data_IF_376144939053
#
_entry.id   IF_376144939053
#
_cell.length_a   1.000
_cell.length_b   1.000
_cell.length_c   1.000
_cell.angle_alpha   90.00
_cell.angle_beta   90.00
_cell.angle_gamma   90.00
#
_symmetry.space_group_name_H-M   'P 1'
#
loop_
_entity.id
_entity.type
_entity.pdbx_description
1 polymer ?
#
# COMPACT_ATOMS: atom_id res chain seq x y z
N UNK A 1 -0.80 32.44 19.09
CA UNK A 1 0.06 31.40 18.38
C UNK A 1 -0.73 30.35 18.01
N UNK A 2 0.00 29.92 16.71
CA UNK A 2 -0.71 28.67 16.19
C UNK A 2 -0.32 27.26 16.67
N UNK A 3 -1.97 26.45 17.32
CA UNK A 3 -1.35 25.11 18.18
C UNK A 3 -1.55 23.98 17.43
N UNK A 4 -0.01 23.31 17.60
CA UNK A 4 0.67 21.84 16.94
C UNK A 4 -0.62 21.28 16.84
N UNK A 5 -2.28 21.19 18.36
CA UNK A 5 -2.70 20.27 17.77
C UNK A 5 -4.06 20.54 17.21
N UNK A 6 -3.71 21.89 17.40
CA UNK A 6 -5.14 22.22 16.31
C UNK A 6 -4.63 22.25 14.41
N UNK A 7 -2.99 22.41 14.19
CA UNK A 7 -2.83 21.91 12.70
C UNK A 7 -2.88 20.43 12.89
N UNK A 8 -2.36 20.12 13.71
CA UNK A 8 -2.58 18.31 13.25
C UNK A 8 -3.72 17.92 12.73
N UNK A 9 -5.24 18.33 13.77
CA UNK A 9 -6.65 18.82 12.95
C UNK A 9 -6.56 18.76 11.97
N UNK A 10 -6.66 20.24 11.44
CA UNK A 10 -6.89 20.50 9.88
C UNK A 10 -6.12 19.89 9.00
N UNK A 11 -4.36 19.51 9.20
CA UNK A 11 -4.14 18.41 8.28
C UNK A 11 -4.45 16.98 8.08
N UNK A 12 -5.20 16.61 9.76
CA UNK A 12 -6.13 15.43 9.28
C UNK A 12 -7.27 15.50 8.36
N UNK A 13 -8.10 16.42 8.70
CA UNK A 13 -9.49 16.47 8.04
C UNK A 13 -8.59 16.96 5.99
N UNK A 14 -7.61 17.14 6.09
CA UNK A 14 -7.07 17.51 4.83
C UNK A 14 -6.94 16.73 4.09
N UNK A 15 -6.07 15.26 4.90
CA UNK A 15 -5.46 14.34 4.40
C UNK A 15 -6.86 13.38 4.21
N UNK A 16 -8.16 12.62 5.27
CA UNK A 16 -8.86 11.89 5.30
C UNK A 16 -9.97 12.71 4.37
N UNK A 17 -10.61 13.70 4.07
CA UNK A 17 -11.41 14.49 3.32
C UNK A 17 -12.25 14.39 4.16
N UNK A 18 -13.12 13.73 5.59
CA UNK A 18 -14.07 14.59 6.37
C UNK A 18 -13.55 14.30 8.15
N UNK A 19 -14.13 15.03 8.33
CA UNK A 19 -14.23 15.27 10.04
C UNK A 19 -14.42 14.17 10.90
N UNK A 20 -15.30 12.98 10.71
CA UNK A 20 -15.31 11.63 11.34
C UNK A 20 -13.96 10.98 10.23
N UNK A 21 -13.14 10.70 9.55
CA UNK A 21 -12.46 10.11 9.22
C UNK A 21 -11.31 10.28 10.01
N UNK A 22 -11.06 11.84 9.90
CA UNK A 22 -10.04 12.75 10.78
C UNK A 22 -10.18 12.20 12.15
N UNK A 23 -11.30 12.39 12.38
CA UNK A 23 -11.25 11.67 14.05
C UNK A 23 -10.85 9.91 14.39
N UNK A 24 -11.24 9.38 13.51
CA UNK A 24 -11.23 8.38 13.66
C UNK A 24 -9.28 8.19 13.15
N UNK A 25 -8.58 8.71 12.52
CA UNK A 25 -7.18 8.06 12.54
C UNK A 25 -6.40 9.02 13.10
N UNK A 26 -7.32 9.80 14.21
CA UNK A 26 -6.64 10.92 15.62
C UNK A 26 -6.87 10.38 16.75
N UNK A 27 -7.68 9.05 16.70
CA UNK A 27 -8.49 8.68 18.16
C UNK A 27 -8.90 9.63 19.25
N UNK A 28 -9.71 10.85 18.31
CA UNK A 28 -10.85 11.66 19.13
C UNK A 28 -12.28 11.49 18.26
N UNK A 29 -13.24 12.34 19.07
CA UNK A 29 -14.30 12.69 18.73
C UNK A 29 -14.60 13.12 17.37
N UNK A 30 -15.62 12.63 16.68
CA UNK A 30 -15.52 13.97 15.54
C UNK A 30 -16.14 15.50 16.07
N UNK A 31 -16.50 15.92 17.35
CA UNK A 31 -16.73 17.07 18.10
C UNK A 31 -15.46 17.64 18.08
N UNK A 32 -14.54 16.90 19.05
CA UNK A 32 -13.48 17.03 19.19
C UNK A 32 -12.36 17.93 18.65
N UNK A 33 -12.22 16.98 17.17
CA UNK A 33 -11.69 17.83 15.96
C UNK A 33 -12.06 18.91 15.24
N UNK A 34 -13.87 18.92 15.12
CA UNK A 34 -14.23 19.92 14.97
C UNK A 34 -14.11 21.21 15.76
N UNK A 35 -14.35 21.02 17.15
CA UNK A 35 -14.08 22.19 18.23
C UNK A 35 -11.84 22.49 17.93
N UNK A 36 -11.48 21.55 17.68
CA UNK A 36 -9.97 21.99 16.85
C UNK A 36 -9.96 23.03 16.12
N UNK A 37 -10.61 22.62 14.86
CA UNK A 37 -10.74 23.50 13.81
C UNK A 37 -11.49 24.86 14.01
N UNK A 38 -12.47 24.66 14.83
CA UNK A 38 -13.20 26.15 15.06
C UNK A 38 -12.07 27.04 16.01
N UNK A 39 -11.15 26.42 16.81
CA UNK A 39 -10.82 27.37 17.83
C UNK A 39 -9.03 28.07 16.59
N UNK A 40 -8.83 27.34 15.60
CA UNK A 40 -7.98 27.51 14.86
C UNK A 40 -8.66 28.37 13.96
N UNK A 41 -9.79 28.40 13.73
CA UNK A 41 -10.48 29.74 12.87
C UNK A 41 -10.37 31.16 13.49
N UNK A 42 -10.76 30.97 14.71
CA UNK A 42 -10.73 31.96 15.50
C UNK A 42 -9.22 32.62 15.81
N UNK A 43 -8.45 31.78 15.91
CA UNK A 43 -6.91 32.39 15.61
C UNK A 43 -6.53 32.82 14.70
N UNK A 44 -6.99 32.38 13.21
CA UNK A 44 -6.22 32.70 12.19
C UNK A 44 -7.61 33.72 12.03
N UNK A 45 -8.47 34.12 12.38
CA UNK A 45 -9.23 34.95 11.82
C UNK A 45 -10.05 34.57 10.49
N UNK A 46 -9.66 33.54 10.23
CA UNK A 46 -9.96 32.76 8.65
C UNK A 46 -10.72 31.74 8.21
N UNK A 47 -11.92 31.61 7.75
CA UNK A 47 -12.62 30.37 7.60
C UNK A 47 -11.93 29.13 7.08
N UNK A 48 -11.95 28.08 7.79
CA UNK A 48 -11.06 27.02 7.04
C UNK A 48 -12.11 25.90 6.74
N UNK A 49 -13.22 25.64 7.17
CA UNK A 49 -13.71 24.65 6.70
C UNK A 49 -15.71 25.56 5.91
N UNK A 50 -15.99 24.86 4.64
CA UNK A 50 -17.16 25.13 4.75
C UNK A 50 -18.01 24.84 4.05
N UNK A 51 -19.42 24.61 4.37
CA UNK A 51 -20.57 23.67 4.46
C UNK A 51 -20.29 22.96 2.47
N UNK A 52 -20.36 21.98 2.29
CA UNK A 52 -20.74 21.09 0.89
C UNK A 52 -21.75 20.08 1.11
N UNK A 53 -22.91 20.52 0.53
CA UNK A 53 -23.75 19.43 1.10
C UNK A 53 -24.07 18.72 1.90
N UNK A 54 -24.00 17.26 2.32
CA UNK A 54 -24.32 17.09 3.72
C UNK A 54 -22.97 16.85 4.66
N UNK A 55 -21.78 17.59 4.20
CA UNK A 55 -20.25 17.44 4.11
C UNK A 55 -19.56 18.76 4.72
N UNK A 56 -18.78 18.96 5.07
CA UNK A 56 -17.44 19.73 4.61
C UNK A 56 -16.63 19.96 3.78
N UNK A 57 -15.95 21.07 3.18
CA UNK A 57 -14.66 21.29 2.24
C UNK A 57 -13.79 22.03 2.86
N UNK A 58 -12.70 22.18 2.79
CA UNK A 58 -11.73 22.97 2.46
C UNK A 58 -11.62 24.15 1.94
N UNK A 59 -11.52 25.65 2.44
CA UNK A 59 -11.41 26.53 1.92
C UNK A 59 -9.93 26.80 1.25
N UNK A 60 -9.39 27.59 0.38
CA UNK A 60 -7.85 27.32 -0.18
C UNK A 60 -7.08 27.55 0.54
N UNK A 61 -7.62 28.66 1.54
CA UNK A 61 -6.54 29.08 2.84
C UNK A 61 -6.21 28.00 3.81
N UNK A 62 -7.50 27.09 4.01
CA UNK A 62 -7.09 26.02 4.66
C UNK A 62 -6.50 24.80 3.91
N UNK A 63 -6.25 24.41 2.96
CA UNK A 63 -5.30 24.11 2.21
C UNK A 63 -4.09 24.23 2.01
N UNK A 64 -3.69 25.76 2.01
CA UNK A 64 -2.49 26.41 1.99
C UNK A 64 -2.08 26.04 3.56
N UNK A 65 -3.14 26.36 4.62
CA UNK A 65 -2.18 26.02 5.97
C UNK A 65 -2.29 24.62 6.26
N UNK A 66 -3.11 23.87 6.00
CA UNK A 66 -2.64 22.14 6.02
C UNK A 66 -1.46 21.28 4.99
N UNK A 67 -1.09 22.45 4.08
CA UNK A 67 0.54 22.72 3.60
C UNK A 67 1.64 22.62 4.57
N UNK A 68 1.59 23.86 5.35
CA UNK A 68 2.32 24.34 6.03
C UNK A 68 2.40 23.72 7.55
N UNK A 69 1.05 23.05 7.75
CA UNK A 69 0.71 22.24 8.86
C UNK A 69 1.18 20.94 8.89
N UNK A 70 1.61 20.01 7.45
CA UNK A 70 2.28 18.78 7.30
C UNK A 70 3.60 19.27 7.49
N UNK A 71 4.71 20.19 6.95
CA UNK A 71 5.74 20.73 6.81
C UNK A 71 6.88 20.73 8.78
N UNK A 72 5.52 21.62 9.45
CA UNK A 72 5.47 21.58 11.17
C UNK A 72 5.76 20.68 11.39
N UNK A 73 4.56 19.58 11.18
CA UNK A 73 4.42 18.31 11.77
C UNK A 73 5.52 17.31 11.36
N UNK A 74 6.23 17.56 10.22
CA UNK A 74 7.31 16.81 9.76
C UNK A 74 8.68 17.01 10.53
N UNK A 75 8.44 18.51 11.11
CA UNK A 75 9.89 18.83 11.72
C UNK A 75 9.74 18.65 12.77
N UNK A 76 8.94 18.40 13.74
CA UNK A 76 8.34 17.47 15.57
C UNK A 76 8.61 16.25 15.21
N UNK A 77 8.42 15.05 13.85
CA UNK A 77 8.36 14.19 13.80
C UNK A 77 9.95 13.38 13.65
N UNK A 78 10.93 14.49 12.68
CA UNK A 78 12.44 14.37 12.61
C UNK A 78 12.92 14.59 14.06
N UNK A 79 12.11 15.96 14.78
CA UNK A 79 12.75 16.08 16.59
C UNK A 79 12.82 14.53 16.94
N UNK A 80 11.41 14.29 16.95
CA UNK A 80 10.83 12.90 18.17
C UNK A 80 11.95 11.74 17.27
N UNK A 81 12.12 11.25 16.09
CA UNK A 81 13.21 10.30 15.69
C UNK A 81 14.38 10.33 16.03
N UNK A 82 15.06 11.57 16.05
CA UNK A 82 16.29 11.88 16.33
C UNK A 82 16.57 11.71 18.69
N UNK A 83 15.61 11.95 19.08
CA UNK A 83 15.27 11.45 20.44
C UNK A 83 15.28 9.92 20.85
N UNK A 84 14.01 9.09 19.50
CA UNK A 84 14.01 8.20 19.69
C UNK A 84 15.32 7.13 19.20
N UNK A 85 16.21 7.22 18.49
CA UNK A 85 17.61 6.97 17.75
C UNK A 85 18.77 7.23 18.70
N UNK A 86 18.57 8.13 19.65
CA UNK A 86 19.47 8.07 21.03
C UNK A 86 18.68 6.92 22.13
N UNK A 87 17.72 6.63 21.71
CA UNK A 87 16.90 5.69 22.85
C UNK A 87 17.56 3.93 22.43
N UNK A 88 17.54 3.67 21.12
CA UNK A 88 18.16 2.87 20.28
C UNK A 88 17.11 1.56 20.20
N UNK A 89 16.28 1.52 21.08
CA UNK A 89 15.09 0.54 20.91
C UNK A 89 14.24 1.44 20.26
N UNK A 90 13.31 0.20 19.27
CA UNK A 90 12.04 0.27 18.78
C UNK A 90 10.82 0.29 19.51
N UNK A 91 10.11 1.29 19.54
CA UNK A 91 9.13 2.09 20.58
C UNK A 91 8.07 2.66 19.90
N UNK A 92 6.97 2.92 21.15
CA UNK A 92 6.26 3.50 20.75
C UNK A 92 5.06 2.89 19.50
N UNK A 93 4.12 3.83 18.63
CA UNK A 93 3.14 3.34 17.62
C UNK A 93 3.68 3.67 16.32
N UNK A 94 3.55 2.16 15.49
CA UNK A 94 4.07 2.71 13.57
C UNK A 94 2.66 2.00 13.10
N UNK A 95 2.45 2.71 12.18
CA UNK A 95 0.99 2.38 11.35
C UNK A 95 1.93 1.62 9.80
N UNK A 96 1.38 0.33 9.57
CA UNK A 96 1.72 0.17 8.46
C UNK A 96 0.38 -0.09 7.26
N UNK A 97 0.69 0.04 5.80
CA UNK A 97 -0.01 -0.02 4.95
C UNK A 97 0.50 -1.44 4.46
N UNK A 98 0.10 -2.46 4.26
CA UNK A 98 0.26 -3.76 3.04
C UNK A 98 -1.04 -4.05 1.94
N UNK A 99 -0.45 -4.17 0.70
CA UNK A 99 -1.35 -4.79 -0.18
C UNK A 99 -1.93 -6.02 0.29
N UNK A 100 -2.63 -6.27 -0.54
CA UNK A 100 -3.55 -7.75 -0.02
C UNK A 100 -2.30 -8.92 0.14
N UNK A 101 -1.90 -9.46 -0.94
CA UNK A 101 -0.91 -10.66 -1.10
C UNK A 101 -0.09 -10.50 0.07
N UNK A 102 0.77 -9.35 0.40
CA UNK A 102 1.37 -8.96 1.27
C UNK A 102 1.21 -8.95 3.05
N UNK A 103 0.05 -8.90 3.08
CA UNK A 103 -0.76 -8.33 4.33
C UNK A 103 -1.26 -10.20 4.42
N UNK A 104 -1.54 -10.90 3.86
CA UNK A 104 -1.34 -11.99 3.77
C UNK A 104 -0.58 -13.18 4.31
N UNK A 105 0.87 -12.95 3.43
CA UNK A 105 1.88 -13.80 2.76
C UNK A 105 3.09 -13.07 3.66
N UNK A 106 2.95 -12.50 3.96
CA UNK A 106 4.48 -11.52 4.61
C UNK A 106 4.44 -10.98 5.67
N UNK A 107 3.15 -10.18 6.06
CA UNK A 107 3.11 -9.21 7.26
C UNK A 107 2.63 -10.18 8.69
N UNK A 108 2.15 -11.44 8.54
CA UNK A 108 1.86 -12.22 9.99
C UNK A 108 2.71 -12.58 10.51
N UNK A 109 4.20 -12.70 9.77
CA UNK A 109 4.99 -13.47 10.16
C UNK A 109 6.11 -12.01 11.04
N UNK A 110 6.05 -11.07 9.96
CA UNK A 110 6.56 -10.02 10.76
C UNK A 110 6.31 -9.55 11.47
N UNK A 111 4.75 -9.08 11.77
CA UNK A 111 4.24 -8.54 13.06
C UNK A 111 4.67 -9.59 13.90
N UNK A 112 4.38 -11.05 14.61
CA UNK A 112 4.66 -11.66 15.50
C UNK A 112 6.11 -11.54 15.76
N UNK A 113 7.02 -11.80 14.96
CA UNK A 113 8.73 -11.45 15.18
C UNK A 113 8.59 -10.05 15.82
N UNK A 114 8.40 -9.20 15.56
CA UNK A 114 8.98 -7.63 16.03
C UNK A 114 7.97 -7.07 17.22
N UNK A 115 6.75 -8.19 17.76
CA UNK A 115 6.21 -8.41 18.27
C UNK A 115 6.78 -9.21 20.04
N UNK A 116 7.02 -10.03 19.39
CA UNK A 116 8.06 -10.87 20.52
C UNK A 116 9.21 -10.03 20.76
N UNK A 117 10.15 -9.39 19.69
CA UNK A 117 11.48 -8.86 19.96
C UNK A 117 11.09 -7.67 20.66
N UNK A 118 10.46 -6.36 20.28
CA UNK A 118 9.99 -5.48 20.96
C UNK A 118 8.71 -5.23 21.65
N UNK A 119 8.62 -5.32 22.36
CA UNK A 119 7.05 -5.58 23.29
C UNK A 119 6.83 -3.91 23.73
N UNK A 120 7.73 -3.14 23.24
CA UNK A 120 7.34 -1.68 23.59
C UNK A 120 6.72 -1.07 21.97
N UNK A 121 6.67 -1.61 20.77
CA UNK A 121 6.65 -1.55 19.70
C UNK A 121 4.61 -1.87 19.28
N UNK A 122 4.22 -0.69 18.91
CA UNK A 122 2.74 -0.93 18.64
C UNK A 122 2.48 -0.93 17.49
N UNK A 123 3.05 -2.14 16.95
CA UNK A 123 2.41 -2.10 15.01
C UNK A 123 1.33 -2.42 14.79
N UNK A 124 0.90 -1.64 13.79
CA UNK A 124 -0.49 -1.59 13.43
C UNK A 124 -0.74 -1.97 11.63
N UNK A 125 -0.96 -2.93 11.25
CA UNK A 125 -1.53 -2.75 9.78
C UNK A 125 -2.80 -2.49 9.21
N UNK A 126 -2.68 -2.22 8.59
CA UNK A 126 -3.88 -1.76 7.01
C UNK A 126 -3.66 -2.18 6.17
N UNK A 127 -4.59 -2.95 5.48
CA UNK A 127 -4.45 -3.80 4.24
C UNK A 127 -5.03 -2.20 3.11
N UNK A 128 -4.17 -2.31 2.11
CA UNK A 128 -4.47 -1.03 1.29
C UNK A 128 -3.65 -1.01 0.05
N UNK A 129 -4.67 -1.44 -1.12
CA UNK A 129 -4.08 -1.13 -2.64
C UNK A 129 -2.84 -0.45 -3.10
N UNK A 130 -1.22 -0.84 -3.72
CA UNK A 130 -0.42 -0.25 -3.86
C UNK A 130 -0.74 1.36 -4.26
N UNK A 131 -1.81 1.14 -5.10
CA UNK A 131 -2.15 3.06 -5.78
C UNK A 131 -2.55 3.69 -4.51
N UNK A 132 -3.27 3.73 -3.48
CA UNK A 132 -3.14 4.30 -2.80
C UNK A 132 -2.24 4.53 -1.38
N UNK A 133 -1.58 3.55 -1.14
CA UNK A 133 -0.56 3.35 0.00
C UNK A 133 0.33 4.23 0.19
N UNK A 134 0.84 4.60 -1.01
CA UNK A 134 2.43 5.48 -0.98
C UNK A 134 1.53 7.44 -0.44
N UNK A 135 0.40 7.29 -1.11
CA UNK A 135 -0.36 8.89 -1.23
C UNK A 135 -0.65 9.08 0.66
N UNK A 136 -0.73 7.58 0.74
CA UNK A 136 -0.92 7.87 2.32
C UNK A 136 0.39 8.01 3.40
N UNK A 137 1.34 7.55 2.88
CA UNK A 137 2.66 7.87 3.50
C UNK A 137 2.69 9.34 3.16
N UNK A 138 2.98 10.02 1.97
CA UNK A 138 2.87 10.92 1.93
C UNK A 138 2.30 12.13 2.66
N UNK A 139 1.11 12.01 3.25
CA UNK A 139 0.14 12.56 3.55
C UNK A 139 0.41 12.80 5.07
N UNK A 140 1.07 11.49 5.74
CA UNK A 140 1.05 11.32 7.15
C UNK A 140 -0.08 10.82 7.89
N UNK A 141 -0.62 9.82 6.37
CA UNK A 141 -2.01 9.02 7.32
C UNK A 141 -1.46 7.60 7.53
N UNK A 142 -0.32 6.79 7.54
CA UNK A 142 0.26 6.23 7.72
C UNK A 142 1.90 6.25 7.83
N UNK A 143 2.64 5.87 8.58
CA UNK A 143 3.80 6.04 9.01
C UNK A 143 5.15 5.18 8.03
N UNK A 144 4.38 3.72 7.65
CA UNK A 144 5.53 3.33 6.41
C UNK A 144 4.22 2.43 5.16
N UNK A 145 4.39 2.23 4.65
CA UNK A 145 3.90 1.47 3.25
C UNK A 145 4.55 -0.04 2.86
N UNK A 146 4.13 -1.45 3.07
CA UNK A 146 4.73 -2.15 1.94
C UNK A 146 3.82 -2.00 0.36
N UNK A 147 4.56 -1.99 -0.34
CA UNK A 147 4.29 -1.48 -1.62
C UNK A 147 4.84 -2.20 -3.12
N UNK A 148 4.52 -2.56 -4.31
CA UNK A 148 5.35 -3.26 -5.00
C UNK A 148 4.91 -2.23 -6.54
N UNK A 149 5.69 -2.50 -7.21
CA UNK A 149 5.80 -2.10 -8.75
C UNK A 149 6.22 -3.26 -9.84
N UNK A 150 6.06 -3.43 -10.84
CA UNK A 150 6.33 -4.19 -12.22
C UNK A 150 7.35 -3.80 -12.70
N UNK A 151 8.45 -4.63 -13.14
CA UNK A 151 9.06 -3.80 -14.22
C UNK A 151 8.83 -3.12 -15.37
N UNK A 152 7.62 -3.27 -16.04
CA UNK A 152 7.39 -2.59 -17.06
C UNK A 152 6.47 -1.34 -16.52
N UNK A 153 6.32 -1.28 -15.06
CA UNK A 153 6.08 -0.09 -14.61
C UNK A 153 6.32 0.39 -13.18
N UNK A 154 7.71 0.73 -13.22
CA UNK A 154 8.17 1.20 -12.32
C UNK A 154 7.49 2.10 -11.85
N UNK A 155 7.40 2.23 -10.16
CA UNK A 155 6.85 3.47 -9.47
C UNK A 155 7.46 4.21 -9.06
N UNK A 156 7.26 5.63 -9.26
CA UNK A 156 7.53 6.82 -9.11
C UNK A 156 7.56 7.15 -7.75
N UNK A 157 8.33 7.87 -6.48
CA UNK A 157 8.12 7.88 -5.33
C UNK A 157 7.74 9.54 -5.37
N UNK A 158 7.26 9.98 -4.75
CA UNK A 158 6.82 11.50 -4.55
C UNK A 158 7.86 12.15 -4.02
N UNK A 159 8.43 13.20 -4.09
CA UNK A 159 9.45 13.69 -3.14
C UNK A 159 9.26 13.85 -1.71
N UNK A 160 10.37 13.50 -0.93
CA UNK A 160 10.60 13.41 0.66
C UNK A 160 9.72 12.21 1.03
N UNK A 161 9.96 11.27 0.37
CA UNK A 161 9.89 9.71 0.37
C UNK A 161 11.31 9.06 0.31
N UNK A 162 11.24 8.27 0.80
CA UNK A 162 12.74 6.68 0.87
C UNK A 162 11.68 5.85 1.02
N UNK A 163 12.73 5.01 0.36
CA UNK A 163 12.07 2.96 -0.01
C UNK A 163 13.77 2.53 0.35
N UNK A 164 13.09 1.09 0.38
CA UNK A 164 13.81 0.18 0.60
C UNK A 164 13.14 -1.12 -0.34
N UNK A 165 14.21 -1.79 -1.08
CA UNK A 165 13.73 -2.87 -1.45
C UNK A 165 13.62 -4.33 -0.44
N UNK A 166 12.74 -4.58 -0.57
CA UNK A 166 12.32 -6.26 0.37
C UNK A 166 12.46 -6.95 -0.66
N UNK A 167 12.20 -7.22 -1.92
CA UNK A 167 12.75 -8.58 -2.71
C UNK A 167 11.96 -8.67 -4.01
N UNK A 168 11.86 -9.53 -4.66
CA UNK A 168 11.20 -10.13 -5.98
C UNK A 168 10.38 -11.14 -6.15
N UNK A 169 8.61 -10.69 -6.17
CA UNK A 169 7.73 -12.31 -6.26
C UNK A 169 7.67 -12.31 -7.49
N UNK A 170 7.72 -13.32 -7.98
CA UNK A 170 7.87 -13.86 -9.21
C UNK A 170 6.27 -13.99 -9.14
N UNK A 171 5.47 -14.46 -10.65
CA UNK A 171 3.85 -14.80 -10.48
C UNK A 171 4.04 -15.41 -11.82
N UNK A 172 3.10 -16.37 -11.99
CA UNK A 172 2.53 -17.16 -12.99
C UNK A 172 0.88 -17.28 -13.74
N UNK A 173 1.46 -17.29 -14.91
CA UNK A 173 0.01 -17.92 -15.55
C UNK A 173 -0.61 -18.81 -14.87
N UNK A 174 -1.83 -18.56 -14.36
CA UNK A 174 -2.57 -19.76 -13.89
C UNK A 174 -4.46 -19.55 -14.84
N UNK A 175 -3.96 -21.19 -15.23
CA UNK A 175 -5.24 -21.41 -16.30
C UNK A 175 -5.93 -22.90 -15.85
N UNK A 176 -6.95 -22.96 -16.10
CA UNK A 176 -7.80 -24.31 -15.83
C UNK A 176 -7.06 -25.23 -16.07
N UNK A 177 -7.39 -26.38 -15.55
CA UNK A 177 -6.42 -27.92 -15.57
C UNK A 177 -6.40 -28.17 -17.12
N UNK A 178 -7.71 -28.51 -17.79
CA UNK A 178 -8.05 -28.26 -19.39
C UNK A 178 -7.92 -27.31 -19.72
N UNK A 179 -7.11 -26.43 -19.71
CA UNK A 179 -6.66 -25.12 -20.73
C UNK A 179 -5.76 -25.96 -21.71
N UNK A 180 -5.71 -25.34 -22.98
CA UNK A 180 -4.68 -25.95 -23.94
C UNK A 180 -3.37 -25.23 -23.51
N UNK A 181 -2.48 -24.59 -22.52
CA UNK A 181 -1.67 -24.34 -22.05
C UNK A 181 -0.95 -25.05 -20.81
N UNK A 182 -2.28 -25.80 -20.21
CA UNK A 182 -1.65 -26.37 -19.36
C UNK A 182 -0.68 -27.61 -19.40
N UNK A 183 -0.07 -27.67 -18.38
CA UNK A 183 1.09 -29.13 -18.91
C UNK A 183 2.41 -28.40 -19.85
N UNK A 184 2.57 -26.82 -20.48
CA UNK A 184 3.02 -26.35 -21.11
C UNK A 184 4.65 -26.11 -20.25
N UNK A 185 5.94 -26.38 -19.98
CA UNK A 185 6.96 -25.52 -19.60
C UNK A 185 7.23 -24.30 -19.32
N UNK A 186 6.88 -23.40 -20.60
CA UNK A 186 6.44 -22.04 -20.29
C UNK A 186 5.46 -21.56 -21.28
N UNK A 187 5.51 -20.08 -21.39
CA UNK A 187 4.35 -19.83 -21.80
C UNK A 187 4.89 -18.38 -22.67
N UNK A 188 5.14 -18.15 -23.80
CA UNK A 188 5.50 -16.46 -24.17
C UNK A 188 4.09 -15.44 -24.10
N UNK A 189 4.12 -13.98 -24.10
CA UNK A 189 2.95 -13.17 -24.08
C UNK A 189 2.17 -13.11 -25.44
N UNK A 190 3.12 -13.88 -26.49
CA UNK A 190 2.07 -13.99 -27.73
C UNK A 190 1.50 -15.09 -27.91
N UNK A 191 2.00 -15.81 -27.00
CA UNK A 191 0.97 -17.27 -27.61
C UNK A 191 -0.32 -17.27 -26.52
N UNK A 192 -0.42 -15.98 -26.10
CA UNK A 192 -1.56 -15.71 -25.03
C UNK A 192 -2.75 -14.74 -25.41
N UNK A 193 -2.45 -14.52 -26.73
CA UNK A 193 -3.08 -13.55 -28.01
C UNK A 193 -5.15 -14.01 -27.78
N UNK A 194 -5.85 -13.22 -27.65
CA UNK A 194 -7.50 -14.04 -27.70
C UNK A 194 -7.66 -14.52 -26.49
N UNK A 195 -7.00 -14.61 -25.64
CA UNK A 195 -7.47 -15.58 -24.36
C UNK A 195 -8.06 -14.67 -23.69
N UNK A 196 -10.02 -14.87 -22.87
CA UNK A 196 -10.15 -14.19 -21.75
C UNK A 196 -9.27 -13.90 -20.82
N UNK A 197 -9.23 -12.63 -20.19
CA UNK A 197 -8.13 -12.71 -19.06
C UNK A 197 -9.49 -12.18 -17.75
N UNK A 198 -8.98 -12.70 -16.80
CA UNK A 198 -9.79 -11.98 -15.30
C UNK A 198 -8.33 -11.47 -14.59
N UNK A 199 -8.60 -10.49 -14.19
CA UNK A 199 -7.79 -9.40 -13.80
C UNK A 199 -7.84 -8.46 -12.89
N UNK A 200 -6.98 -7.12 -12.07
CA UNK A 200 -7.78 -6.53 -11.22
C UNK A 200 -8.46 -5.39 -11.94
N UNK A 201 -9.28 -4.54 -11.46
CA UNK A 201 -9.94 -3.36 -12.33
C UNK A 201 -8.87 -2.12 -12.90
N UNK A 202 -9.17 -1.61 -14.39
CA UNK A 202 -8.48 -0.91 -14.55
C UNK A 202 -8.14 0.37 -12.87
N UNK A 203 -6.88 0.46 -13.67
CA UNK A 203 -6.13 2.09 -12.29
C UNK A 203 -5.64 1.22 -11.74
N UNK A 204 -5.59 -0.23 -11.51
CA UNK A 204 -4.57 -1.09 -10.49
C UNK A 204 -3.01 -1.45 -11.04
N UNK A 205 -2.13 -1.49 -10.77
CA UNK A 205 -1.05 -1.66 -10.42
C UNK A 205 -0.85 -2.96 -11.78
N UNK A 206 -1.72 -4.02 -11.38
CA UNK A 206 -1.40 -4.96 -11.95
C UNK A 206 -2.41 -5.36 -13.21
N UNK A 207 -3.65 -4.56 -13.54
CA UNK A 207 -4.02 -4.36 -14.88
C UNK A 207 -3.32 -3.54 -15.79
N UNK A 208 -2.42 -2.59 -15.36
CA UNK A 208 -1.74 -2.18 -15.93
C UNK A 208 -0.54 -2.67 -16.22
N UNK A 209 0.16 -3.25 -15.96
CA UNK A 209 0.98 -4.46 -16.33
C UNK A 209 0.75 -5.46 -17.31
N UNK A 210 -0.83 -5.67 -17.19
CA UNK A 210 -1.57 -7.17 -17.89
C UNK A 210 -1.33 -6.12 -19.52
N UNK A 211 -1.81 -4.80 -19.32
CA UNK A 211 -2.11 -4.18 -20.70
C UNK A 211 -0.80 -3.90 -21.33
N UNK A 212 0.09 -3.52 -20.70
CA UNK A 212 1.24 -3.20 -20.98
C UNK A 212 1.96 -4.28 -21.77
N UNK A 213 1.97 -5.71 -20.99
CA UNK A 213 2.30 -6.55 -21.32
C UNK A 213 2.26 -7.16 -22.55
N UNK A 214 0.85 -7.30 -22.79
CA UNK A 214 0.45 -7.59 -23.86
C UNK A 214 0.04 -6.92 -25.08
N UNK A 215 0.64 -5.31 -25.10
CA UNK A 215 0.22 -4.57 -26.17
C UNK A 215 1.91 -4.93 -26.68
N UNK A 216 2.88 -5.12 -25.91
CA UNK A 216 4.57 -5.00 -26.05
C UNK A 216 4.48 -6.33 -26.65
N UNK A 217 3.71 -7.15 -26.67
CA UNK A 217 3.50 -8.46 -27.61
C UNK A 217 2.47 -8.38 -28.51
N UNK A 218 2.31 -7.22 -29.21
CA UNK A 218 0.85 -7.28 -29.95
C UNK A 218 -0.06 -7.37 -30.02
N UNK A 219 -0.27 -7.55 -29.07
CA UNK A 219 -2.24 -7.85 -28.46
C UNK A 219 -2.80 -6.87 -27.81
N UNK A 220 -4.07 -6.31 -27.86
CA UNK A 220 -4.85 -6.45 -27.03
C UNK A 220 -5.64 -7.22 -26.05
N UNK A 221 -5.34 -7.11 -24.65
CA UNK A 221 -5.75 -7.98 -23.61
C UNK A 221 -7.52 -8.19 -23.62
N UNK A 222 -8.08 -9.27 -24.15
CA UNK A 222 -9.65 -8.72 -23.94
C UNK A 222 -9.61 -9.45 -22.38
N UNK A 223 -10.25 -8.39 -21.43
CA UNK A 223 -10.45 -8.38 -20.38
C UNK A 223 -12.13 -8.50 -20.17
N UNK A 224 -12.45 -10.12 -19.46
CA UNK A 224 -13.57 -10.59 -19.50
C UNK A 224 -14.46 -10.57 -17.83
N UNK A 225 -13.59 -10.37 -16.78
CA UNK A 225 -14.13 -10.57 -15.64
C UNK A 225 -13.01 -9.20 -14.62
N UNK A 226 -13.66 -8.73 -13.84
CA UNK A 226 -12.54 -7.73 -12.86
C UNK A 226 -13.14 -8.06 -11.16
N UNK A 227 -11.85 -8.18 -10.46
CA UNK A 227 -11.38 -8.09 -9.22
C UNK A 227 -10.82 -8.12 -8.12
N UNK A 228 -10.64 -7.01 -7.46
CA UNK A 228 -9.32 -6.66 -6.51
C UNK A 228 -8.58 -7.61 -5.79
N UNK A 229 -9.37 -8.88 -5.54
CA UNK A 229 -8.38 -9.64 -4.66
C UNK A 229 -7.63 -11.08 -5.09
N UNK A 230 -6.88 -11.75 -5.44
CA UNK A 230 -6.30 -12.83 -6.26
C UNK A 230 -7.12 -14.34 -6.00
N UNK A 231 -7.64 -14.28 -4.55
CA UNK A 231 -8.31 -15.45 -4.31
C UNK A 231 -9.43 -15.80 -5.28
N UNK A 232 -10.35 -14.32 -5.47
CA UNK A 232 -11.52 -14.03 -6.18
C UNK A 232 -10.69 -14.57 -7.99
N UNK A 233 -9.72 -14.21 -8.18
CA UNK A 233 -9.42 -14.23 -9.62
C UNK A 233 -8.87 -15.68 -9.85
N UNK A 234 -8.54 -16.23 -8.75
CA UNK A 234 -8.31 -18.21 -8.78
C UNK A 234 -9.98 -19.27 -8.67
N UNK A 235 -11.10 -18.45 -8.27
CA UNK A 235 -11.78 -18.82 -8.13
C UNK A 235 -12.33 -18.47 -9.59
N UNK A 236 -12.54 -17.72 -9.96
CA UNK A 236 -12.66 -17.43 -11.59
C UNK A 236 -12.19 -18.30 -12.65
N UNK A 237 -10.77 -18.59 -13.16
CA UNK A 237 -10.21 -19.32 -13.21
C UNK A 237 -10.79 -20.82 -12.79
N UNK A 238 -10.43 -21.07 -11.94
CA UNK A 238 -11.20 -22.51 -11.11
C UNK A 238 -12.31 -22.62 -12.29
N UNK A 239 -13.38 -21.65 -12.21
CA UNK A 239 -15.15 -21.74 -13.30
C UNK A 239 -14.34 -22.03 -14.53
N UNK A 240 -13.28 -21.98 -15.01
CA UNK A 240 -13.01 -21.49 -16.73
C UNK A 240 -13.50 -20.50 -17.49
N UNK A 241 -13.73 -19.60 -16.61
CA UNK A 241 -13.77 -18.33 -17.30
C UNK A 241 -13.41 -17.11 -17.38
N UNK A 242 -12.06 -17.47 -17.51
CA UNK A 242 -10.49 -16.73 -17.81
C UNK A 242 -9.15 -17.64 -17.37
N UNK A 243 -8.01 -16.62 -18.05
CA UNK A 243 -6.74 -16.90 -17.54
C UNK A 243 -6.48 -15.90 -16.28
N UNK A 244 -5.47 -15.97 -15.56
CA UNK A 244 -4.98 -14.96 -14.94
C UNK A 244 -3.35 -15.11 -14.55
N UNK A 245 -2.68 -13.76 -14.40
CA UNK A 245 -1.15 -13.70 -13.74
C UNK A 245 -1.72 -13.42 -12.33
N UNK A 246 -1.41 -14.60 -11.71
CA UNK A 246 -1.20 -14.80 -10.02
C UNK A 246 -0.01 -14.98 -9.51
N UNK A 247 0.38 -13.73 -8.63
CA UNK A 247 1.62 -13.48 -8.13
C UNK A 247 1.81 -14.81 -6.80
N UNK A 248 3.14 -15.58 -6.62
CA UNK A 248 3.37 -16.39 -5.74
C UNK A 248 3.56 -15.91 -4.47
N UNK A 249 3.54 -14.53 -3.80
CA UNK A 249 3.39 -14.51 -2.87
C UNK A 249 1.98 -14.20 -2.24
N UNK A 250 2.02 -15.13 -0.97
CA UNK A 250 0.50 -15.17 -0.34
C UNK A 250 -0.88 -15.55 -1.15
N UNK A 251 -0.48 -16.77 -2.43
CA UNK A 251 -1.39 -16.60 -3.25
C UNK A 251 -1.85 -18.23 -2.65
N UNK A 252 -1.55 -18.88 -1.36
CA UNK A 252 -2.13 -19.72 -0.98
C UNK A 252 -2.04 -21.01 -1.72
N UNK A 253 -2.50 -22.58 -0.95
CA UNK A 253 -2.94 -23.78 -1.94
C UNK A 253 -3.88 -23.46 -3.64
N UNK A 254 -3.58 -23.72 -4.45
CA UNK A 254 -4.38 -23.81 -6.07
C UNK A 254 -5.54 -24.69 -5.55
N UNK A 255 -6.76 -24.64 -6.23
CA UNK A 255 -7.89 -25.62 -6.23
C UNK A 255 -7.22 -26.80 -7.23
N UNK A 256 -7.93 -27.83 -7.36
CA UNK A 256 -7.53 -28.97 -7.92
C UNK A 256 -7.77 -28.88 -9.45
N UNK A 257 -8.78 -27.70 -9.97
CA UNK A 257 -9.14 -28.09 -11.46
C UNK A 257 -8.03 -26.32 -11.99
N UNK A 258 -7.13 -25.74 -11.07
CA UNK A 258 -6.08 -24.98 -11.78
C UNK A 258 -4.58 -24.80 -11.81
N UNK A 259 -4.10 -25.00 -12.65
CA UNK A 259 -2.76 -25.56 -12.53
C UNK A 259 -1.93 -23.89 -12.91
N UNK A 260 -0.89 -23.98 -12.69
CA UNK A 260 0.41 -22.97 -13.00
C UNK A 260 0.76 -23.01 -13.96
N UNK A 261 1.52 -22.05 -15.31
CA UNK A 261 2.02 -21.95 -16.18
C UNK A 261 3.38 -20.95 -15.94
N UNK A 262 4.81 -21.39 -16.18
CA UNK A 262 5.62 -20.11 -15.90
C UNK A 262 5.76 -19.51 -17.23
N UNK A 263 5.72 -18.17 -17.48
CA UNK A 263 5.76 -17.67 -18.52
C UNK A 263 7.01 -17.11 -18.59
N UNK A 264 7.40 -16.52 -19.68
CA UNK A 264 8.81 -16.16 -20.12
C UNK A 264 8.40 -14.88 -21.13
N UNK A 265 9.07 -13.71 -20.98
CA UNK A 265 9.86 -13.86 -19.49
C UNK A 265 8.96 -13.61 -18.08
N UNK A 266 9.55 -14.05 -17.10
CA UNK A 266 8.71 -14.56 -15.69
C UNK A 266 8.05 -13.22 -15.40
N UNK A 267 7.03 -12.90 -14.90
CA UNK A 267 6.43 -11.27 -14.85
C UNK A 267 6.97 -11.22 -13.33
N UNK A 268 7.69 -10.25 -12.77
CA UNK A 268 8.48 -9.88 -11.84
C UNK A 268 7.73 -8.43 -10.94
N UNK A 269 6.82 -8.82 -9.62
CA UNK A 269 7.23 -7.63 -9.09
C UNK A 269 7.93 -7.30 -8.16
N UNK A 270 8.47 -6.40 -7.86
CA UNK A 270 9.35 -5.51 -6.98
C UNK A 270 8.96 -4.90 -5.79
N UNK A 271 9.19 -6.04 -5.01
CA UNK A 271 8.57 -5.12 -3.42
C UNK A 271 9.41 -3.94 -2.61
N UNK A 272 8.92 -2.95 -2.23
CA UNK A 272 9.43 -2.23 -1.09
C UNK A 272 8.61 -1.79 -0.18
N UNK A 273 9.39 -1.39 0.84
CA UNK A 273 9.20 -0.61 2.19
C UNK A 273 9.23 0.55 2.04
N UNK A 274 8.33 1.95 1.83
CA UNK A 274 8.50 3.07 1.84
C UNK A 274 8.04 3.97 3.54
N UNK A 275 8.48 5.16 3.31
CA UNK A 275 8.19 5.89 4.74
C UNK A 275 8.55 7.82 4.23
N UNK A 276 8.70 7.98 5.06
CA UNK A 276 8.74 9.40 5.28
C UNK A 276 10.54 9.79 5.49
N UNK A 277 11.00 10.44 4.52
CA UNK A 277 12.57 10.58 4.56
C UNK A 277 12.61 11.02 6.64
N UNK A 278 11.81 12.12 6.60
CA UNK A 278 11.62 12.96 8.34
C UNK A 278 11.74 11.26 9.11
N UNK A 279 11.21 10.13 8.91
CA UNK A 279 11.11 8.93 9.80
C UNK A 279 12.44 8.09 9.58
N UNK A 280 13.22 8.12 9.13
CA UNK A 280 14.42 7.48 8.61
C UNK A 280 15.11 6.66 9.54
N UNK A 281 15.36 7.98 10.62
CA UNK A 281 15.79 7.55 11.92
C UNK A 281 15.12 6.88 13.32
N UNK A 282 13.96 6.33 12.47
CA UNK A 282 13.23 6.23 14.00
C UNK A 282 13.43 4.63 13.99
N UNK A 283 13.95 3.87 15.10
CA UNK A 283 14.38 2.67 15.07
C UNK A 283 13.29 1.59 14.98
N UNK A 284 11.95 1.42 15.45
CA UNK A 284 10.55 1.15 14.84
C UNK A 284 10.98 1.20 13.21
N UNK A 285 11.01 2.49 12.65
CA UNK A 285 11.32 2.00 10.54
C UNK A 285 12.49 1.22 10.40
N UNK A 286 13.89 1.10 11.11
CA UNK A 286 14.76 0.77 10.65
C UNK A 286 14.63 -0.97 10.93
N UNK A 287 14.20 -1.06 12.17
CA UNK A 287 13.61 -2.77 12.61
C UNK A 287 12.70 -3.43 11.97
N UNK A 288 11.33 -2.51 11.30
CA UNK A 288 10.03 -3.14 10.83
C UNK A 288 11.09 -3.58 9.31
N UNK A 289 11.82 -2.56 8.36
CA UNK A 289 12.29 -2.66 7.28
C UNK A 289 13.74 -3.80 7.17
N UNK A 290 14.10 -4.13 8.26
CA UNK A 290 15.08 -5.38 8.45
C UNK A 290 13.88 -6.70 8.75
N UNK A 291 13.17 -6.89 9.53
CA UNK A 291 12.00 -7.70 9.99
C UNK A 291 11.34 -8.26 8.98
N UNK A 292 11.26 -7.23 7.75
CA UNK A 292 10.39 -7.52 6.40
C UNK A 292 11.57 -8.16 4.98
N UNK A 293 12.51 -7.70 5.68
CA UNK A 293 13.66 -8.48 4.09
C UNK A 293 13.92 -10.33 4.78
N UNK A 294 14.19 -9.92 5.99
CA UNK A 294 14.10 -11.59 7.44
C UNK A 294 13.36 -12.18 6.53
N UNK A 295 12.15 -12.10 7.12
CA UNK A 295 10.68 -13.04 6.87
C UNK A 295 10.86 -12.94 4.83
N UNK A 296 10.91 -12.25 3.93
CA UNK A 296 10.81 -12.16 2.90
C UNK A 296 12.61 -13.74 2.40
N UNK A 297 13.31 -13.30 3.03
CA UNK A 297 14.50 -14.81 2.53
C UNK A 297 13.59 -16.01 2.71
N UNK A 298 12.92 -15.74 4.04
CA UNK A 298 12.46 -17.07 4.53
C UNK A 298 10.83 -17.38 3.39
N UNK A 299 10.28 -17.00 3.31
CA UNK A 299 9.08 -17.30 1.84
C UNK A 299 9.56 -16.95 0.62
N UNK A 300 10.45 -16.32 0.52
CA UNK A 300 11.14 -16.88 -1.27
C UNK A 300 11.76 -17.84 -1.26
N UNK A 301 12.69 -18.61 0.01
CA UNK A 301 13.33 -19.49 -0.56
C UNK A 301 11.67 -21.09 -0.43
N UNK A 302 11.03 -21.27 0.17
CA UNK A 302 9.71 -22.11 0.00
C UNK A 302 9.24 -22.26 -1.46
N UNK A 303 9.79 -23.64 -2.32
CA UNK A 303 9.66 -23.76 -3.51
C UNK A 303 7.62 -23.92 -3.72
#
# INVERSE_FOLDING_TARGET
MLDLQRLRALHAVAVHGTVNAAAASLGYTPSAVSQQIAKLERETRTVLLERHGRGVRLTEDARRLAGTARELLGLVERAEAELEERRGEPAGRLTVAAFPSAARGLMPGVLADLASRHPALDLRLSEVDPHLSVGMVAKGAVDMAVTHDWDVAPMTLPPGLARHGIGEDLSDLTVPRGHRLAGRDRVRSEELAGEPWVCQPPGRVCHDWLVRTMRAAGHEPRVVHTADENPTLVALVAAGLGVAVIPRLGRGPLPEDVVTVPMDPVPVRRLYAVWREEAARRPAVAETVRALRARWGSVAGEP
#
